data_IF_269860849707
#
_entry.id   IF_269860849707
#
_cell.length_a   1.000
_cell.length_b   1.000
_cell.length_c   1.000
_cell.angle_alpha   90.00
_cell.angle_beta   90.00
_cell.angle_gamma   90.00
#
_symmetry.space_group_name_H-M   'P 1'
#
loop_
_entity.id
_entity.type
_entity.pdbx_description
1 polymer ?
#
# COMPACT_ATOMS: atom_id res chain seq x y z
N UNK A 1 0.63 7.80 -9.14
CA UNK A 1 2.00 8.11 -10.03
C UNK A 1 2.24 7.03 -10.38
N UNK A 2 2.50 7.36 -11.72
CA UNK A 2 3.21 6.29 -12.89
C UNK A 2 4.80 6.31 -12.57
N UNK A 3 4.98 4.61 -12.06
CA UNK A 3 6.44 4.75 -12.52
C UNK A 3 6.89 4.42 -13.91
N UNK A 4 7.58 5.53 -14.57
CA UNK A 4 8.00 5.55 -16.51
C UNK A 4 9.00 5.24 -16.70
N UNK A 5 9.04 4.16 -17.51
CA UNK A 5 10.57 4.40 -18.33
C UNK A 5 11.17 5.67 -18.66
N UNK A 6 12.13 5.79 -19.60
CA UNK A 6 12.47 7.02 -20.50
C UNK A 6 11.36 7.21 -21.26
N UNK A 7 11.09 8.80 -21.48
CA UNK A 7 10.24 9.13 -22.55
C UNK A 7 10.84 9.31 -23.48
N UNK A 8 9.78 8.96 -25.02
CA UNK A 8 10.48 8.91 -26.00
C UNK A 8 9.65 10.00 -26.52
N UNK A 9 10.56 10.81 -27.53
CA UNK A 9 9.62 12.22 -27.98
C UNK A 9 10.08 12.27 -29.23
N UNK A 10 9.04 12.67 -29.93
CA UNK A 10 8.50 12.33 -31.60
C UNK A 10 8.54 14.02 -31.91
N UNK A 11 9.05 14.81 -33.14
CA UNK A 11 8.86 16.26 -33.44
C UNK A 11 8.44 15.79 -34.76
N UNK A 12 6.93 16.56 -35.43
CA UNK A 12 6.63 16.32 -36.35
C UNK A 12 6.13 17.70 -36.84
N UNK A 13 7.73 18.29 -37.93
CA UNK A 13 7.38 19.64 -38.28
C UNK A 13 5.63 19.67 -39.40
N UNK A 14 4.87 20.12 -38.71
CA UNK A 14 3.58 20.06 -39.80
C UNK A 14 3.67 21.55 -40.96
N UNK A 15 3.90 22.42 -40.86
CA UNK A 15 4.11 23.49 -41.83
C UNK A 15 5.59 24.24 -41.54
N UNK A 16 5.57 25.44 -41.76
CA UNK A 16 6.63 26.67 -41.86
C UNK A 16 6.31 27.51 -40.44
N UNK A 17 5.19 27.33 -39.79
CA UNK A 17 4.87 27.82 -38.22
C UNK A 17 4.22 27.12 -37.70
N UNK A 18 4.47 25.74 -37.51
CA UNK A 18 4.11 24.89 -36.67
C UNK A 18 4.61 23.30 -36.31
N UNK A 19 5.26 22.98 -35.18
CA UNK A 19 5.10 21.76 -34.99
C UNK A 19 4.56 20.85 -34.37
N UNK A 20 4.23 19.80 -33.94
CA UNK A 20 3.68 18.74 -32.79
C UNK A 20 4.75 17.87 -32.27
N UNK A 21 4.67 17.81 -31.08
CA UNK A 21 5.54 17.10 -30.08
C UNK A 21 4.31 16.10 -29.78
N UNK A 22 5.17 14.23 -29.77
CA UNK A 22 4.22 13.45 -29.12
C UNK A 22 5.34 12.69 -28.11
N UNK A 23 5.00 12.93 -27.24
CA UNK A 23 5.89 12.45 -26.24
C UNK A 23 5.53 11.00 -25.33
N UNK A 24 5.58 10.05 -25.52
CA UNK A 24 5.44 8.56 -25.18
C UNK A 24 6.08 8.08 -24.17
N UNK A 25 5.55 8.01 -23.05
CA UNK A 25 5.49 6.96 -21.94
C UNK A 25 5.60 5.87 -21.55
N UNK A 26 6.26 4.84 -21.65
CA UNK A 26 5.84 3.51 -21.34
C UNK A 26 5.79 3.44 -19.42
N UNK A 27 4.93 3.48 -19.26
CA UNK A 27 4.49 2.82 -17.65
C UNK A 27 5.17 1.07 -17.41
N UNK A 28 6.19 0.78 -16.65
CA UNK A 28 6.52 -0.26 -16.75
C UNK A 28 5.60 -1.43 -15.41
N UNK A 29 5.46 -0.53 -14.81
CA UNK A 29 4.34 -1.14 -13.02
C UNK A 29 2.98 -1.80 -13.48
N UNK A 30 2.62 -0.92 -14.60
CA UNK A 30 1.12 -1.22 -15.21
C UNK A 30 0.46 -0.72 -14.25
N UNK A 31 0.66 -0.13 -13.22
CA UNK A 31 -0.23 0.44 -11.68
C UNK A 31 -0.28 1.91 -11.23
N UNK A 32 -1.11 2.72 -11.60
CA UNK A 32 -0.95 4.01 -11.09
C UNK A 32 -1.00 3.93 -8.94
N UNK A 33 -0.15 4.46 -8.49
CA UNK A 33 0.32 4.61 -7.02
C UNK A 33 0.04 5.70 -6.71
N UNK A 34 -0.71 5.63 -5.61
CA UNK A 34 -0.87 6.54 -4.26
C UNK A 34 0.23 7.86 -4.08
N UNK A 35 -0.41 8.38 -4.06
CA UNK A 35 0.63 9.93 -3.91
C UNK A 35 0.73 10.10 -2.46
N UNK A 36 0.04 9.27 -1.60
CA UNK A 36 -0.04 9.06 -0.08
C UNK A 36 -0.41 7.99 0.10
N UNK A 37 0.46 7.71 1.74
CA UNK A 37 0.62 6.44 1.92
C UNK A 37 -0.70 6.23 3.70
N UNK A 38 -0.90 4.89 3.95
CA UNK A 38 -1.68 4.95 4.92
C UNK A 38 -1.20 5.33 6.13
N UNK A 39 -0.51 5.77 6.47
CA UNK A 39 0.38 6.15 7.89
C UNK A 39 0.01 7.94 7.50
N UNK A 40 -0.32 8.29 6.61
CA UNK A 40 -0.38 10.18 6.67
C UNK A 40 -2.08 10.11 7.17
N UNK A 41 -2.51 11.66 7.85
CA UNK A 41 -3.52 11.73 8.05
C UNK A 41 -4.29 11.62 7.18
N UNK A 42 -5.62 10.87 7.15
CA UNK A 42 -6.88 10.98 6.94
C UNK A 42 -7.91 12.64 7.00
N UNK A 43 -7.44 13.30 5.43
CA UNK A 43 -8.30 14.16 5.66
C UNK A 43 -9.16 14.38 4.40
N UNK A 44 -10.63 14.86 4.67
CA UNK A 44 -11.59 14.70 3.67
C UNK A 44 -11.01 15.89 2.37
N UNK A 45 -10.74 16.70 2.89
CA UNK A 45 -10.10 17.90 2.40
C UNK A 45 -9.60 17.60 1.12
N UNK A 46 -8.13 16.78 1.51
CA UNK A 46 -7.19 16.78 0.46
C UNK A 46 -7.78 15.34 -0.65
N UNK A 47 -8.97 14.93 -0.47
CA UNK A 47 -9.37 13.94 -1.42
C UNK A 47 -8.76 12.97 -1.78
N UNK A 48 -7.68 12.47 -1.11
CA UNK A 48 -6.95 10.92 -1.25
C UNK A 48 -8.00 10.14 -0.79
N UNK A 49 -7.86 8.85 -1.08
CA UNK A 49 -9.47 7.47 -0.66
C UNK A 49 -10.57 7.94 -1.50
N UNK A 50 -10.48 9.23 -1.47
CA UNK A 50 -11.94 9.39 -1.76
C UNK A 50 -12.83 8.59 -3.57
N UNK A 51 -11.87 8.82 -4.04
CA UNK A 51 -12.20 7.96 -5.32
C UNK A 51 -12.57 6.61 -5.09
N UNK A 52 -12.11 6.10 -3.87
CA UNK A 52 -12.29 4.80 -3.73
C UNK A 52 -13.37 4.35 -2.78
N UNK A 53 -14.78 5.24 -3.11
CA UNK A 53 -16.08 5.05 -2.68
C UNK A 53 -16.06 4.62 -0.98
N UNK A 54 -15.47 5.45 -0.47
CA UNK A 54 -15.39 5.50 1.39
C UNK A 54 -16.82 5.86 1.54
N UNK A 55 -17.32 5.21 2.75
CA UNK A 55 -18.59 5.59 2.82
C UNK A 55 -18.53 6.84 3.92
N UNK A 56 -19.69 7.83 3.63
CA UNK A 56 -19.53 9.28 4.42
C UNK A 56 -19.55 9.28 5.65
N UNK A 57 -19.97 8.07 6.68
CA UNK A 57 -20.24 7.89 7.99
C UNK A 57 -18.51 7.14 8.22
N UNK A 58 -17.35 6.49 7.59
CA UNK A 58 -16.24 6.02 8.43
C UNK A 58 -15.42 6.60 7.60
N UNK A 59 -14.14 6.70 8.66
CA UNK A 59 -13.03 7.43 8.98
C UNK A 59 -11.80 6.03 8.91
N UNK A 60 -11.39 5.92 7.62
CA UNK A 60 -10.31 4.95 8.02
C UNK A 60 -8.87 4.96 8.80
N UNK A 61 -8.75 4.13 9.85
CA UNK A 61 -7.85 4.17 10.54
C UNK A 61 -6.60 2.86 10.63
N UNK A 62 -5.22 3.31 10.17
CA UNK A 62 -4.20 2.10 10.37
C UNK A 62 -3.66 1.98 11.17
N UNK A 63 -3.76 2.32 12.30
CA UNK A 63 -3.39 2.02 13.75
C UNK A 63 -4.00 2.15 14.76
N UNK A 64 -4.11 0.75 15.28
CA UNK A 64 -5.00 -0.04 16.45
C UNK A 64 -4.46 -0.63 17.53
N UNK A 65 -5.51 -0.62 18.58
CA UNK A 65 -4.79 -0.90 19.79
C UNK A 65 -5.62 -2.67 20.31
N UNK A 66 -6.67 -2.28 19.40
CA UNK A 66 -7.33 -3.81 19.78
C UNK A 66 -6.90 -5.03 19.26
N UNK A 67 -7.72 -5.67 19.04
CA UNK A 67 -7.58 -7.62 18.53
C UNK A 67 -8.22 -7.67 17.33
N UNK A 68 -8.87 -6.93 17.07
CA UNK A 68 -10.08 -7.04 16.25
C UNK A 68 -10.67 -5.51 15.29
N UNK A 69 -10.01 -5.17 13.96
CA UNK A 69 -10.36 -3.68 13.48
C UNK A 69 -10.41 -4.19 12.07
N UNK A 70 -11.17 -3.06 11.59
CA UNK A 70 -11.20 -2.87 9.83
C UNK A 70 -10.10 -2.24 9.40
N UNK A 71 -9.49 -2.61 8.48
CA UNK A 71 -8.84 -2.14 7.53
C UNK A 71 -8.78 -1.43 6.40
N UNK A 72 -9.33 -0.42 6.00
CA UNK A 72 -10.34 0.05 4.41
C UNK A 72 -9.00 0.11 3.26
N UNK A 73 -8.83 -1.08 2.17
CA UNK A 73 -8.69 -0.95 0.86
C UNK A 73 -8.70 0.54 0.35
N UNK A 74 -7.98 1.34 0.11
CA UNK A 74 -8.70 1.90 -0.65
C UNK A 74 -7.58 2.57 -2.14
N UNK A 75 -7.41 1.38 -2.61
CA UNK A 75 -7.18 1.01 -4.09
C UNK A 75 -8.00 0.05 -4.58
N UNK A 76 -7.86 0.36 -5.96
CA UNK A 76 -8.39 -0.67 -6.81
C UNK A 76 -8.33 -1.98 -6.56
N UNK A 77 -7.33 -2.37 -6.47
CA UNK A 77 -6.37 -3.74 -7.08
C UNK A 77 -6.04 -4.29 -5.26
N UNK A 78 -6.26 -5.81 -5.38
CA UNK A 78 -6.17 -6.54 -4.11
C UNK A 78 -4.62 -6.67 -3.51
N UNK A 79 -4.28 -5.94 -2.24
CA UNK A 79 -2.57 -5.58 -1.81
C UNK A 79 -2.45 -7.29 -1.45
N UNK A 80 -1.53 -8.18 -2.42
CA UNK A 80 -0.96 -9.02 -2.28
C UNK A 80 0.29 -8.80 -2.00
N UNK A 81 0.89 -9.36 -0.79
CA UNK A 81 2.37 -9.29 -0.31
C UNK A 81 3.27 -9.57 -1.39
N UNK A 82 3.10 -10.74 -1.74
CA UNK A 82 3.76 -11.59 -3.02
C UNK A 82 4.36 -10.70 -4.21
N UNK A 83 3.65 -9.81 -4.80
CA UNK A 83 3.70 -8.63 -5.75
C UNK A 83 4.31 -7.18 -5.83
N UNK A 84 5.14 -7.45 -4.25
CA UNK A 84 6.18 -6.56 -4.33
C UNK A 84 5.26 -5.10 -3.78
N UNK A 85 4.41 -5.21 -3.21
CA UNK A 85 3.38 -4.41 -2.97
C UNK A 85 4.42 -3.42 -1.53
N UNK A 86 4.10 -2.60 -1.48
CA UNK A 86 4.53 -1.49 -0.46
C UNK A 86 3.81 -1.89 0.75
N UNK A 87 4.24 -3.14 1.14
CA UNK A 87 2.96 -3.80 2.71
C UNK A 87 3.86 -3.67 3.79
N UNK A 88 3.68 -2.94 4.73
CA UNK A 88 4.35 -3.28 5.93
C UNK A 88 3.33 -3.25 7.21
N UNK A 89 3.22 -3.96 7.72
CA UNK A 89 2.70 -4.31 9.09
C UNK A 89 3.47 -4.09 10.51
N UNK A 90 3.14 -3.16 11.48
CA UNK A 90 3.68 -3.08 12.66
C UNK A 90 2.99 -3.86 13.77
N UNK A 91 3.75 -4.98 14.54
CA UNK A 91 2.98 -5.64 15.58
C UNK A 91 4.29 -4.98 16.92
N UNK A 92 3.08 -4.61 17.94
CA UNK A 92 3.29 -4.88 19.11
C UNK A 92 2.67 -4.76 19.87
N UNK A 93 3.23 -6.41 20.54
CA UNK A 93 2.23 -7.35 21.33
C UNK A 93 2.58 -8.11 22.20
N UNK A 94 2.65 -8.76 23.46
CA UNK A 94 2.55 -9.97 24.67
C UNK A 94 1.73 -10.85 23.89
N UNK A 95 2.68 -12.13 23.80
CA UNK A 95 1.83 -13.22 23.62
C UNK A 95 3.08 -14.41 24.01
N UNK A 96 2.64 -15.43 25.19
CA UNK A 96 3.62 -16.33 25.35
C UNK A 96 3.84 -17.80 24.51
N UNK A 97 2.67 -17.97 23.46
CA UNK A 97 2.85 -18.95 22.86
C UNK A 97 2.84 -18.64 21.70
N UNK A 98 2.96 -17.07 21.05
CA UNK A 98 3.13 -16.67 19.67
C UNK A 98 1.83 -16.52 19.51
N UNK A 99 1.00 -15.72 17.96
CA UNK A 99 -0.23 -15.25 17.63
C UNK A 99 -0.25 -15.23 16.13
N UNK A 100 -1.90 -15.07 15.47
CA UNK A 100 -2.35 -15.23 14.42
C UNK A 100 -2.89 -13.99 14.42
N UNK A 101 -2.21 -13.88 12.69
CA UNK A 101 -2.72 -12.51 12.30
C UNK A 101 -3.70 -12.91 11.20
N UNK A 102 -4.91 -12.47 11.13
CA UNK A 102 -6.78 -13.47 10.29
C UNK A 102 -6.84 -11.90 9.68
N UNK A 103 -6.71 -12.47 8.46
CA UNK A 103 -7.17 -11.31 7.32
C UNK A 103 -8.94 -12.02 7.23
N UNK A 104 -10.08 -11.68 7.50
CA UNK A 104 -11.16 -12.26 7.62
C UNK A 104 -12.24 -12.25 5.85
N UNK A 105 -11.67 -11.16 5.10
CA UNK A 105 -12.04 -10.34 3.95
C UNK A 105 -11.73 -11.89 2.99
N UNK A 106 -10.12 -12.17 2.72
CA UNK A 106 -9.85 -13.20 1.62
C UNK A 106 -9.12 -14.48 2.60
N UNK A 107 -9.02 -14.52 3.93
CA UNK A 107 -9.18 -16.01 4.49
C UNK A 107 -7.81 -16.32 4.72
N UNK A 108 -6.60 -15.16 4.84
CA UNK A 108 -5.31 -15.35 4.54
C UNK A 108 -4.98 -15.53 6.24
N UNK A 109 -3.80 -16.11 6.42
CA UNK A 109 -3.80 -16.05 7.97
C UNK A 109 -1.92 -16.22 8.00
N UNK A 110 -1.43 -15.95 8.86
CA UNK A 110 -0.05 -15.19 9.39
C UNK A 110 0.22 -15.83 10.68
N UNK A 111 1.10 -16.55 11.02
CA UNK A 111 1.61 -17.67 12.25
C UNK A 111 2.67 -17.26 12.71
N UNK A 112 2.67 -16.57 14.16
CA UNK A 112 4.01 -16.46 14.31
C UNK A 112 3.80 -17.07 15.79
N UNK A 113 4.97 -18.55 15.94
CA UNK A 113 4.98 -19.75 16.74
C UNK A 113 5.88 -19.40 17.93
N UNK A 114 6.50 -18.28 18.05
CA UNK A 114 7.38 -17.80 19.20
C UNK A 114 6.53 -17.14 20.06
N UNK A 115 7.14 -16.93 21.60
CA UNK A 115 7.29 -16.05 22.60
C UNK A 115 7.56 -14.54 21.89
N UNK A 116 6.56 -13.44 22.57
CA UNK A 116 7.08 -12.33 22.19
C UNK A 116 6.70 -11.65 23.43
N UNK A 117 7.80 -10.40 23.73
CA UNK A 117 7.12 -9.77 24.65
C UNK A 117 7.63 -8.32 24.48
N UNK A 118 7.12 -7.06 24.25
CA UNK A 118 6.93 -5.99 24.05
C UNK A 118 8.31 -5.92 22.49
N UNK A 119 8.59 -6.73 22.32
CA UNK A 119 9.04 -6.67 20.84
C UNK A 119 8.61 -6.09 19.61
N UNK A 120 9.32 -5.40 18.85
CA UNK A 120 8.74 -4.67 17.77
C UNK A 120 9.03 -6.04 16.80
N UNK A 121 7.73 -6.34 16.15
CA UNK A 121 7.62 -6.98 14.97
C UNK A 121 7.16 -6.54 13.68
N UNK A 122 7.97 -6.32 13.17
CA UNK A 122 7.83 -5.95 11.00
C UNK A 122 6.92 -7.15 10.20
N UNK A 123 5.97 -7.33 9.72
CA UNK A 123 5.95 -8.05 8.59
C UNK A 123 5.57 -7.03 7.62
N UNK A 124 6.88 -7.62 6.50
CA UNK A 124 7.22 -6.65 5.94
C UNK A 124 7.01 -7.57 4.30
N UNK A 125 6.46 -7.50 3.20
CA UNK A 125 6.02 -8.24 1.87
C UNK A 125 5.72 -9.62 2.90
N UNK A 126 6.38 -10.75 2.56
CA UNK A 126 6.10 -11.92 2.77
C UNK A 126 7.07 -12.57 4.10
N UNK A 127 7.76 -11.48 4.77
CA UNK A 127 9.18 -11.72 5.32
C UNK A 127 8.72 -10.93 6.76
N UNK A 128 8.76 -11.84 7.80
CA UNK A 128 8.26 -11.20 9.41
C UNK A 128 9.89 -10.85 9.79
N UNK A 129 10.29 -10.03 10.55
CA UNK A 129 11.40 -9.42 11.04
C UNK A 129 10.93 -8.58 12.60
N UNK A 130 11.73 -9.63 13.66
CA UNK A 130 11.69 -8.87 14.89
C UNK A 130 13.25 -8.69 15.22
N UNK A 131 12.69 -7.23 15.78
CA UNK A 131 13.86 -6.34 16.57
C UNK A 131 15.07 -6.34 15.10
N UNK A 132 14.50 -6.56 13.81
CA UNK A 132 15.40 -6.16 12.64
C UNK A 132 15.33 -7.11 11.71
N UNK A 133 16.00 -8.46 12.97
CA UNK A 133 16.46 -9.59 12.47
C UNK A 133 15.10 -10.41 11.75
N UNK A 134 15.18 -11.22 10.69
CA UNK A 134 14.59 -12.20 10.20
C UNK A 134 14.05 -13.60 11.11
#
# INVERSE_FOLDING_TARGET
KFDISKCDISKNIKDGSSCEFEVTCKVYKGYYESVYETDTEFKMSEGWMLESGIPLDFTPKYKHKSKSFVIWNGSTDTIDPRMHHKLKIYIQLTASKGFELINHTTGDVFKYKKSIEKDELVLSSVYAYRNGER
#
